data_IF_073629624038
#
_entry.id   IF_073629624038
#
_cell.length_a   1.000
_cell.length_b   1.000
_cell.length_c   1.000
_cell.angle_alpha   90.00
_cell.angle_beta   90.00
_cell.angle_gamma   90.00
#
_symmetry.space_group_name_H-M   'P 1'
#
loop_
_entity.id
_entity.type
_entity.pdbx_description
1 polymer ?
#
# COMPACT_ATOMS: atom_id res chain seq x y z
N UNK A 1 -15.51 -4.15 7.14
CA UNK A 1 -15.30 -3.33 8.14
C UNK A 1 -16.20 -3.23 9.28
N UNK A 2 -16.36 -3.92 10.70
CA UNK A 2 -17.41 -3.30 11.21
C UNK A 2 -17.63 -2.27 11.78
N UNK A 3 -16.92 -0.87 11.73
CA UNK A 3 -17.14 0.12 11.98
C UNK A 3 -17.24 1.18 11.15
N UNK A 4 -17.93 1.23 9.66
CA UNK A 4 -18.10 2.01 9.02
C UNK A 4 -17.09 2.84 8.37
N UNK A 5 -15.74 2.76 9.02
CA UNK A 5 -14.48 3.40 8.62
C UNK A 5 -14.50 3.38 6.90
N UNK A 6 -14.61 4.92 6.40
CA UNK A 6 -14.26 4.95 5.20
C UNK A 6 -12.32 4.85 4.92
N UNK A 7 -11.80 4.35 4.16
CA UNK A 7 -10.13 4.02 4.38
C UNK A 7 -10.03 4.42 2.80
N UNK A 8 -9.32 5.38 2.02
CA UNK A 8 -8.45 5.70 0.81
C UNK A 8 -7.17 5.43 0.97
N UNK A 9 -6.33 4.57 0.24
CA UNK A 9 -4.90 4.39 0.05
C UNK A 9 -4.94 4.20 -1.42
N UNK A 10 -3.51 5.50 -1.36
CA UNK A 10 -2.76 5.00 -2.72
C UNK A 10 -1.35 4.92 -2.72
N UNK A 11 -0.54 3.47 -2.66
CA UNK A 11 0.54 3.15 -2.88
C UNK A 11 1.54 3.41 -4.39
N UNK A 12 2.99 3.21 -4.21
CA UNK A 12 3.46 3.48 -5.48
C UNK A 12 3.12 1.93 -6.17
N UNK A 13 3.05 2.38 -7.46
CA UNK A 13 2.92 0.97 -8.60
C UNK A 13 4.00 0.10 -8.12
N UNK A 14 4.96 0.42 -8.09
CA UNK A 14 5.91 -0.73 -8.10
C UNK A 14 6.59 -1.01 -6.44
N UNK A 15 6.06 -0.68 -5.72
CA UNK A 15 5.98 -1.06 -4.50
C UNK A 15 4.88 -1.73 -4.10
N UNK A 16 3.76 -1.79 -4.27
CA UNK A 16 2.52 -2.40 -3.91
C UNK A 16 2.12 -3.87 -4.86
N UNK A 17 3.51 -3.89 -5.72
CA UNK A 17 3.62 -5.21 -6.17
C UNK A 17 4.83 -6.09 -5.96
N UNK A 18 5.18 -5.76 -4.64
CA UNK A 18 6.10 -6.88 -4.23
C UNK A 18 5.87 -7.50 -3.50
N UNK A 19 6.57 -8.46 -3.46
CA UNK A 19 6.19 -9.87 -2.37
C UNK A 19 5.82 -9.33 -0.80
N UNK A 20 6.84 -8.39 -0.26
CA UNK A 20 7.18 -8.00 1.02
C UNK A 20 5.91 -6.47 0.72
N UNK A 21 4.93 -6.24 0.46
CA UNK A 21 4.50 -5.10 0.06
C UNK A 21 2.58 -5.62 1.17
N UNK A 22 2.56 -4.88 2.41
CA UNK A 22 1.48 -5.21 2.76
C UNK A 22 0.13 -4.27 2.10
N UNK A 23 -0.04 -3.97 0.88
CA UNK A 23 -0.64 -3.58 -0.48
C UNK A 23 -1.76 -4.93 -0.80
N UNK A 24 -0.57 -5.86 -0.67
CA UNK A 24 -1.06 -7.10 -1.12
C UNK A 24 -2.34 -7.82 0.08
N UNK A 25 -1.84 -7.61 1.26
CA UNK A 25 -2.42 -8.20 2.31
C UNK A 25 -3.87 -7.20 2.43
N UNK A 26 -3.59 -6.21 1.89
CA UNK A 26 -5.04 -5.13 2.17
C UNK A 26 -5.67 -5.74 1.05
N UNK A 27 -5.49 -6.45 -0.23
CA UNK A 27 -5.89 -6.36 -1.31
C UNK A 27 -6.26 -8.22 -1.31
N UNK A 28 -6.58 -8.78 -0.09
CA UNK A 28 -6.54 -10.06 0.09
C UNK A 28 -5.62 -11.38 -0.77
N UNK A 29 -4.27 -10.65 -0.78
CA UNK A 29 -3.43 -11.81 -1.92
C UNK A 29 -2.25 -11.65 -1.36
N UNK A 30 -1.54 -13.20 -1.53
CA UNK A 30 -0.14 -12.92 -1.67
C UNK A 30 0.50 -13.68 -2.61
N UNK A 31 1.76 -12.61 -3.02
CA UNK A 31 2.74 -13.26 -3.73
C UNK A 31 3.74 -13.57 -3.21
N UNK A 32 3.98 -14.65 -3.43
CA UNK A 32 5.32 -15.91 -3.56
C UNK A 32 6.70 -14.72 -3.91
N UNK A 33 8.02 -14.71 -3.50
CA UNK A 33 9.29 -14.31 -3.80
C UNK A 33 9.94 -15.25 -4.83
N UNK A 34 11.24 -15.09 -5.40
CA UNK A 34 11.92 -15.67 -6.32
C UNK A 34 12.17 -17.40 -6.40
N UNK A 35 12.22 -17.11 -4.57
CA UNK A 35 11.84 -18.69 -4.23
C UNK A 35 10.93 -19.47 -3.91
N UNK A 36 9.99 -18.94 -4.29
CA UNK A 36 8.58 -19.41 -3.84
C UNK A 36 7.90 -19.72 -2.32
N UNK A 37 8.44 -18.61 -1.84
CA UNK A 37 8.21 -18.45 -0.55
C UNK A 37 7.55 -17.30 -0.38
N UNK A 38 6.26 -16.96 0.77
CA UNK A 38 5.59 -16.34 1.07
C UNK A 38 6.51 -15.67 2.17
N UNK A 39 6.43 -14.27 2.37
CA UNK A 39 6.74 -13.65 3.71
C UNK A 39 6.06 -14.29 4.87
N UNK A 40 6.74 -14.04 6.12
CA UNK A 40 6.32 -14.88 7.47
C UNK A 40 5.04 -13.83 8.08
N UNK A 41 5.44 -12.32 7.36
CA UNK A 41 4.91 -11.36 8.25
C UNK A 41 3.18 -11.08 7.35
N UNK A 42 3.17 -11.83 5.89
CA UNK A 42 2.18 -11.73 5.05
C UNK A 42 0.65 -12.46 5.75
N UNK A 43 -0.22 -11.26 5.85
CA UNK A 43 -1.34 -11.59 6.30
C UNK A 43 -2.80 -11.14 5.68
N UNK A 44 -2.84 -11.59 4.72
CA UNK A 44 -3.77 -11.26 3.30
C UNK A 44 -5.44 -11.34 4.38
N UNK A 45 -6.01 -10.38 4.09
CA UNK A 45 -7.46 -10.30 5.13
C UNK A 45 -7.87 -10.56 4.09
N UNK A 46 -8.88 -11.37 4.63
CA UNK A 46 -9.96 -12.48 4.28
C UNK A 46 -11.24 -11.53 3.15
N UNK A 47 -11.34 -10.24 3.57
CA UNK A 47 -11.89 -9.40 2.57
C UNK A 47 -11.21 -8.25 2.54
N UNK A 48 -10.79 -8.37 1.08
CA UNK A 48 -9.87 -7.04 0.59
C UNK A 48 -10.78 -5.56 0.60
N UNK A 49 -9.86 -4.63 0.54
CA UNK A 49 -10.24 -3.49 0.90
C UNK A 49 -10.61 -2.96 -0.62
N UNK A 50 -11.71 -2.16 -0.53
CA UNK A 50 -12.15 -1.62 -1.82
C UNK A 50 -11.49 0.02 -2.37
N UNK A 51 -11.32 0.32 -1.06
CA UNK A 51 -10.41 1.74 -1.68
C UNK A 51 -8.82 1.94 -1.08
N UNK A 52 -8.45 0.63 -2.09
CA UNK A 52 -6.81 0.45 -1.98
C UNK A 52 -6.65 0.47 -3.60
N UNK A 53 -5.43 1.50 -4.34
CA UNK A 53 -5.31 1.31 -5.38
C UNK A 53 -3.88 2.07 -5.68
N UNK A 54 -3.12 2.58 -6.87
CA UNK A 54 -2.21 2.68 -7.54
C UNK A 54 -2.12 3.78 -8.52
N UNK A 55 -1.60 5.24 -7.77
CA UNK A 55 -1.88 5.84 -9.00
C UNK A 55 -1.15 6.17 -10.53
N UNK A 56 -1.68 6.61 -11.10
CA UNK A 56 -0.92 6.81 -12.69
C UNK A 56 -0.07 7.50 -12.38
N UNK A 57 1.58 7.33 -12.49
CA UNK A 57 2.64 7.98 -12.62
C UNK A 57 3.26 8.17 -14.11
N UNK A 58 3.74 9.45 -14.14
CA UNK A 58 4.40 9.39 -15.80
C UNK A 58 5.65 8.71 -15.80
N UNK A 59 6.44 8.24 -16.59
CA UNK A 59 7.61 7.08 -17.17
C UNK A 59 8.78 7.86 -16.33
N UNK A 60 8.95 7.02 -14.99
CA UNK A 60 10.28 7.45 -14.37
C UNK A 60 9.86 8.10 -12.76
N UNK A 61 8.58 8.90 -12.63
CA UNK A 61 7.86 8.96 -11.39
C UNK A 61 8.09 8.01 -10.77
N UNK A 62 7.71 8.33 -9.24
CA UNK A 62 7.21 7.66 -7.76
C UNK A 62 6.46 8.35 -7.55
N UNK A 63 6.00 7.74 -6.21
CA UNK A 63 5.34 8.10 -5.24
C UNK A 63 5.68 7.77 -4.14
N UNK A 64 6.52 8.83 -3.44
CA UNK A 64 7.24 9.17 -2.29
C UNK A 64 7.07 9.70 -1.16
N UNK A 65 5.70 10.08 -1.36
CA UNK A 65 4.85 10.41 -0.13
C UNK A 65 4.41 9.57 0.86
N UNK A 66 4.73 10.01 2.16
CA UNK A 66 4.54 9.48 3.69
C UNK A 66 3.32 10.27 4.47
N UNK A 67 2.11 9.87 3.96
CA UNK A 67 1.42 10.62 4.78
C UNK A 67 0.21 10.12 5.12
N UNK A 68 -0.89 10.27 6.17
CA UNK A 68 -1.72 9.82 6.17
C UNK A 68 -3.00 11.27 6.38
N UNK A 69 -4.15 11.52 6.05
CA UNK A 69 -5.11 12.44 6.70
C UNK A 69 -6.36 11.94 7.81
N UNK A 70 -6.64 11.86 9.01
CA UNK A 70 -7.80 11.75 9.92
C UNK A 70 -8.27 12.53 9.93
N UNK A 71 -9.86 12.13 9.74
CA UNK A 71 -11.36 12.67 9.59
C UNK A 71 -11.07 13.77 9.24
N UNK A 72 -9.95 14.81 8.22
CA UNK A 72 -9.85 16.12 7.92
C UNK A 72 -9.37 16.86 8.84
N UNK A 73 -8.82 16.38 9.74
CA UNK A 73 -8.36 17.34 10.71
C UNK A 73 -7.28 17.11 11.13
N UNK A 74 -6.22 15.55 11.26
CA UNK A 74 -5.14 15.84 11.65
C UNK A 74 -3.84 14.59 10.61
N UNK A 75 -3.22 15.43 10.44
CA UNK A 75 -2.20 14.83 9.44
C UNK A 75 -1.04 13.97 10.25
N UNK A 76 -0.86 12.69 9.43
CA UNK A 76 0.71 12.20 10.00
C UNK A 76 1.64 12.08 8.74
N UNK A 77 2.62 12.59 8.52
CA UNK A 77 3.86 12.57 8.04
C UNK A 77 5.27 12.56 8.16
N UNK A 78 6.17 12.18 7.46
CA UNK A 78 7.32 12.38 7.24
C UNK A 78 8.06 11.72 6.69
N UNK A 79 9.47 10.78 7.28
CA UNK A 79 9.82 9.92 6.25
C UNK A 79 9.53 8.76 6.64
N UNK A 80 8.78 8.65 7.60
CA UNK A 80 8.36 6.80 7.72
C UNK A 80 7.69 6.44 6.91
N UNK A 81 8.22 5.14 6.11
CA UNK A 81 7.48 4.23 5.03
C UNK A 81 6.39 3.25 5.32
N UNK A 82 5.90 3.18 6.59
CA UNK A 82 4.34 2.72 7.09
C UNK A 82 5.03 1.09 6.93
N UNK A 83 6.46 0.56 7.35
CA UNK A 83 7.10 -1.02 7.10
C UNK A 83 7.91 -1.23 8.35
N UNK A 84 7.91 -2.66 8.34
CA UNK A 84 8.59 -3.18 9.84
C UNK A 84 10.20 -2.64 10.09
N UNK A 85 11.18 -2.10 8.33
CA UNK A 85 12.34 -1.70 8.71
C UNK A 85 12.15 -0.29 8.95
N UNK A 86 10.93 0.94 8.71
CA UNK A 86 10.83 1.73 8.95
C UNK A 86 10.54 2.11 10.86
N UNK A 87 9.81 0.86 11.37
CA UNK A 87 9.91 1.11 12.83
C UNK A 87 10.51 0.74 13.92
N UNK A 88 11.91 -0.66 12.96
CA UNK A 88 12.28 -1.36 14.21
C UNK A 88 14.06 -0.59 13.75
N UNK A 89 14.43 -0.48 12.54
CA UNK A 89 15.75 -0.24 11.82
C UNK A 89 16.24 0.81 11.59
N UNK A 90 15.28 2.06 11.26
CA UNK A 90 15.83 3.00 10.00
C UNK A 90 15.85 4.08 11.67
N UNK A 91 16.33 5.15 11.31
CA UNK A 91 16.34 6.67 12.09
C UNK A 91 15.16 7.39 10.84
N UNK A 92 13.42 7.34 11.96
CA UNK A 92 13.09 8.17 10.75
C UNK A 92 12.59 9.36 11.60
N UNK A 93 11.74 10.13 10.92
CA UNK A 93 10.86 11.33 11.79
C UNK A 93 9.45 11.42 11.40
N UNK A 94 8.91 10.75 12.43
CA UNK A 94 6.93 10.90 12.33
C UNK A 94 6.27 12.43 12.72
N UNK A 95 5.49 12.85 12.24
CA UNK A 95 5.12 13.78 12.62
C UNK A 95 3.54 13.92 12.93
N UNK A 96 2.78 13.74 13.91
CA UNK A 96 1.23 14.15 14.25
C UNK A 96 1.08 14.99 14.66
N UNK A 97 -0.06 15.94 13.30
CA UNK A 97 -0.05 17.61 13.42
C UNK A 97 -1.21 17.64 13.59
N UNK A 98 -2.39 17.95 14.33
CA UNK A 98 -3.62 18.17 14.65
C UNK A 98 -3.98 20.11 13.66
N UNK A 99 -4.55 19.54 12.79
CA UNK A 99 -4.91 20.96 12.12
C UNK A 99 -5.37 21.06 11.01
N UNK A 100 -6.76 21.25 11.13
CA UNK A 100 -7.67 21.03 9.94
C UNK A 100 -7.35 21.59 8.41
N UNK A 101 -6.89 22.84 8.87
CA UNK A 101 -5.96 23.89 7.75
C UNK A 101 -5.21 22.86 7.45
N UNK A 102 -4.43 22.36 7.55
CA UNK A 102 -3.07 21.93 6.89
C UNK A 102 -3.55 20.83 6.18
N UNK A 103 -4.80 19.72 7.17
CA UNK A 103 -5.31 18.39 6.55
C UNK A 103 -6.00 18.81 5.07
N UNK A 104 -6.68 20.06 4.84
CA UNK A 104 -7.43 20.28 3.79
C UNK A 104 -5.76 20.25 2.23
N UNK A 105 -4.60 20.64 2.72
CA UNK A 105 -3.44 20.91 1.32
C UNK A 105 -3.44 19.08 1.61
N UNK A 106 -3.07 18.23 2.53
CA UNK A 106 -2.60 17.06 2.19
C UNK A 106 -4.24 15.98 1.64
N UNK A 107 -5.27 16.60 2.18
CA UNK A 107 -6.71 15.76 1.15
C UNK A 107 -6.43 16.18 0.10
N UNK A 108 -6.37 17.56 -0.88
CA UNK A 108 -6.13 17.73 -2.06
C UNK A 108 -5.69 17.33 -3.11
N UNK A 109 -3.75 16.89 -2.05
CA UNK A 109 -3.07 15.79 -2.98
C UNK A 109 -3.38 14.79 -2.76
N UNK A 110 -4.21 14.12 -2.02
CA UNK A 110 -4.61 13.06 -2.05
C UNK A 110 -5.93 12.30 -3.49
N UNK A 111 -6.61 13.25 -2.98
CA UNK A 111 -7.75 13.68 -4.42
C UNK A 111 -7.00 13.64 -5.63
N UNK A 112 -6.17 14.56 -5.84
CA UNK A 112 -5.62 14.65 -7.16
C UNK A 112 -4.53 13.16 -7.69
N UNK A 113 -4.32 12.39 -6.15
CA UNK A 113 -3.09 11.31 -6.56
C UNK A 113 -5.03 10.03 -7.00
N UNK A 114 -6.13 9.93 -6.30
CA UNK A 114 -6.99 9.44 -6.01
C UNK A 114 -7.45 9.50 -7.76
N UNK A 115 -8.05 10.48 -8.22
CA UNK A 115 -8.62 10.55 -9.56
C UNK A 115 -7.68 9.77 -10.81
N UNK A 116 -6.31 9.45 -10.54
CA UNK A 116 -6.31 8.73 -11.47
C UNK A 116 -5.91 7.20 -11.00
N UNK A 117 -5.73 6.71 -9.95
CA UNK A 117 -5.90 5.87 -9.00
C UNK A 117 -6.28 3.99 -10.02
N UNK A 118 -5.66 3.35 -10.23
CA UNK A 118 -6.37 1.81 -10.61
C UNK A 118 -6.51 1.05 -8.88
N UNK A 119 -7.63 0.62 -8.82
CA UNK A 119 -8.14 0.03 -7.38
C UNK A 119 -7.76 -1.33 -7.47
N UNK A 120 -7.98 -1.44 -6.46
CA UNK A 120 -7.73 -3.60 -6.57
C UNK A 120 -6.50 -3.74 -7.47
N UNK A 121 -6.49 -4.71 -7.41
CA UNK A 121 -5.73 -5.97 -8.30
C UNK A 121 -5.36 -5.20 -9.17
N UNK A 122 -4.17 -4.56 -9.87
CA UNK A 122 -4.02 -3.67 -10.98
C UNK A 122 -3.52 -5.13 -11.69
N UNK A 123 -3.48 -4.80 -13.01
CA UNK A 123 -2.77 -5.43 -14.45
C UNK A 123 -1.35 -5.71 -13.73
N UNK A 124 -0.77 -4.98 -12.90
CA UNK A 124 1.19 -5.00 -12.92
C UNK A 124 0.48 -5.84 -11.92
N UNK A 125 -0.62 -5.88 -10.68
CA UNK A 125 -0.54 -7.25 -9.80
C UNK A 125 -1.15 -8.52 -10.12
N UNK A 126 -1.78 -8.59 -11.29
CA UNK A 126 -2.11 -9.66 -11.53
C UNK A 126 -1.55 -10.13 -12.90
N UNK A 127 -0.30 -9.90 -13.70
CA UNK A 127 0.24 -10.23 -14.17
C UNK A 127 1.87 -10.82 -13.28
N UNK A 128 1.96 -10.54 -11.88
CA UNK A 128 3.06 -11.43 -11.31
C UNK A 128 2.13 -12.52 -11.07
N UNK A 129 0.88 -11.95 -10.32
CA UNK A 129 0.45 -13.51 -9.38
C UNK A 129 0.28 -14.63 -10.33
N UNK A 130 -0.19 -14.26 -11.30
CA UNK A 130 -0.05 -15.64 -12.79
C UNK A 130 1.27 -15.57 -12.88
N UNK A 131 2.64 -15.09 -13.17
CA UNK A 131 3.79 -15.85 -13.50
C UNK A 131 4.63 -16.76 -12.35
N UNK A 132 3.96 -16.15 -10.92
CA UNK A 132 4.43 -16.71 -9.89
C UNK A 132 3.46 -18.60 -9.59
N UNK A 133 2.23 -18.02 -9.86
CA UNK A 133 1.53 -19.10 -10.37
C UNK A 133 2.02 -20.33 -10.91
N UNK A 134 2.57 -19.91 -12.20
CA UNK A 134 3.07 -20.68 -13.37
C UNK A 134 4.21 -21.34 -12.77
N UNK A 135 5.43 -20.59 -11.87
CA UNK A 135 6.75 -20.90 -11.61
C UNK A 135 6.67 -21.66 -10.37
N UNK A 136 5.68 -21.54 -9.37
CA UNK A 136 5.51 -21.89 -7.86
C UNK A 136 4.77 -22.82 -7.86
N UNK A 137 3.60 -22.86 -8.51
CA UNK A 137 2.62 -23.84 -8.18
C UNK A 137 1.15 -23.23 -7.05
N UNK A 138 0.43 -24.10 -7.36
CA UNK A 138 -0.40 -23.63 -6.22
C UNK A 138 -0.12 -24.11 -4.21
N UNK A 139 1.32 -24.16 -4.27
CA UNK A 139 1.69 -24.97 -3.05
C UNK A 139 3.03 -23.94 -2.34
N UNK A 140 2.75 -22.57 -2.83
CA UNK A 140 3.48 -21.31 -2.29
C UNK A 140 3.86 -21.79 -0.67
N UNK A 141 5.27 -22.17 -0.50
CA UNK A 141 5.67 -22.52 1.18
C UNK A 141 6.06 -21.22 2.05
N UNK A 142 4.93 -20.95 3.12
CA UNK A 142 5.64 -20.06 3.92
C UNK A 142 7.10 -20.20 4.46
N UNK A 143 7.58 -18.88 4.90
CA UNK A 143 8.98 -18.90 5.33
C UNK A 143 8.46 -19.23 7.09
#
# INVERSE_FOLDING_TARGET
>A
MKRGIEIRLVADPGFASRPFSEVLDLLGVSLPDHTCKVEAGNQPLEQALQGVGTPRLARGDKLHHKFAVIDNKTVITGSFNWSPSAAHTNDETLLVIHSPQLAKHFTREMDRLWESAELGITPRIQRKLERQKIRCGDGAKRK
#
